data_IF_925201754598
#
_entry.id   IF_925201754598
#
_cell.length_a   1.000
_cell.length_b   1.000
_cell.length_c   1.000
_cell.angle_alpha   90.00
_cell.angle_beta   90.00
_cell.angle_gamma   90.00
#
_symmetry.space_group_name_H-M   'P 1'
#
loop_
_entity.id
_entity.type
_entity.pdbx_description
1 polymer ?
#
# COMPACT_ATOMS: atom_id res chain seq x y z
N UNK A 1 31.82 2.35 -16.95
CA UNK A 1 30.49 2.44 -16.75
C UNK A 1 29.57 1.73 -17.25
N UNK A 2 29.39 0.36 -16.47
CA UNK A 2 28.19 -0.22 -17.28
C UNK A 2 26.87 0.72 -17.37
N UNK A 3 26.43 1.13 -18.19
CA UNK A 3 24.94 1.27 -18.41
C UNK A 3 23.84 0.20 -18.62
N UNK A 4 23.36 -0.01 -17.36
CA UNK A 4 22.41 -0.70 -17.01
C UNK A 4 21.06 -0.53 -18.04
N UNK A 5 21.03 -1.39 -18.95
CA UNK A 5 19.63 -0.57 -20.09
C UNK A 5 18.65 -1.22 -18.92
N UNK A 6 18.36 -0.20 -18.56
CA UNK A 6 16.58 -0.47 -17.53
C UNK A 6 16.11 -0.48 -19.32
N UNK A 7 15.44 -1.69 -19.84
CA UNK A 7 14.66 -2.05 -20.40
C UNK A 7 13.27 -1.47 -19.48
N UNK A 8 12.47 -0.73 -20.49
CA UNK A 8 11.36 0.14 -19.59
C UNK A 8 10.03 -0.56 -20.63
N UNK A 9 9.64 -1.85 -19.64
CA UNK A 9 8.91 -2.94 -19.87
C UNK A 9 7.09 -2.06 -20.01
N UNK A 10 6.72 -1.83 -20.96
CA UNK A 10 5.18 -1.29 -21.02
C UNK A 10 4.45 -2.57 -20.35
N UNK A 11 3.85 -2.54 -19.20
CA UNK A 11 2.96 -2.94 -19.17
C UNK A 11 1.59 -2.39 -18.85
N UNK A 12 0.54 -2.87 -19.18
CA UNK A 12 -0.66 -2.51 -19.09
C UNK A 12 -0.88 -2.80 -17.82
N UNK A 13 -1.82 -1.79 -17.30
CA UNK A 13 -2.78 -2.04 -15.78
C UNK A 13 -4.28 -0.99 -15.90
N UNK A 14 -5.02 -1.78 -15.04
CA UNK A 14 -6.13 -1.24 -14.33
C UNK A 14 -6.81 -1.39 -13.06
N UNK A 15 -8.11 -0.66 -13.14
CA UNK A 15 -8.43 -0.51 -11.97
C UNK A 15 -9.50 -1.51 -11.77
N UNK A 16 -9.47 -2.54 -10.38
CA UNK A 16 -10.43 -2.97 -10.47
C UNK A 16 -11.47 -2.64 -8.99
N UNK A 17 -12.50 -2.30 -9.13
CA UNK A 17 -13.23 -2.21 -8.12
C UNK A 17 -14.09 -2.89 -7.49
N UNK A 18 -13.70 -3.26 -6.19
CA UNK A 18 -14.73 -4.42 -5.47
C UNK A 18 -16.62 -3.72 -5.52
N UNK A 19 -17.73 -4.10 -5.87
CA UNK A 19 -18.88 -3.57 -5.48
C UNK A 19 -19.39 -3.71 -4.16
N UNK A 20 -19.92 -3.06 -3.04
CA UNK A 20 -20.22 -2.33 -1.67
C UNK A 20 -20.99 -4.17 -1.61
N UNK A 21 -21.67 -4.41 -2.36
CA UNK A 21 -22.40 -6.41 -1.99
C UNK A 21 -21.44 -7.35 -2.02
N UNK A 22 -20.10 -6.96 -2.63
CA UNK A 22 -18.96 -8.05 -2.51
C UNK A 22 -17.93 -7.64 -1.72
N UNK A 23 -17.83 -6.63 -0.76
CA UNK A 23 -16.76 -6.34 -0.06
C UNK A 23 -16.38 -7.78 1.16
N UNK A 24 -17.45 -8.80 1.61
CA UNK A 24 -17.36 -9.80 2.01
C UNK A 24 -16.55 -11.13 1.44
N UNK A 25 -16.36 -10.69 -0.02
CA UNK A 25 -15.79 -11.54 -0.66
C UNK A 25 -13.90 -11.38 -1.06
N UNK A 26 -14.07 -9.87 -1.18
CA UNK A 26 -12.26 -9.19 -0.53
C UNK A 26 -11.32 -10.37 -1.10
N UNK A 27 -11.06 -10.97 0.10
CA UNK A 27 -9.98 -12.05 -0.17
C UNK A 27 -10.09 -13.41 -1.45
N UNK A 28 -11.28 -13.66 -1.31
CA UNK A 28 -11.39 -14.63 -2.68
C UNK A 28 -11.06 -13.77 -3.81
N UNK A 29 -11.63 -12.90 -4.29
CA UNK A 29 -11.19 -12.14 -5.59
C UNK A 29 -10.11 -11.99 -5.39
N UNK A 30 -9.14 -11.09 -4.83
CA UNK A 30 -7.64 -10.83 -4.62
C UNK A 30 -7.00 -12.14 -5.08
N UNK A 31 -7.47 -13.26 -4.21
CA UNK A 31 -6.54 -14.80 -4.73
C UNK A 31 -6.89 -15.07 -6.04
N UNK A 32 -7.79 -15.18 -6.73
CA UNK A 32 -8.61 -15.40 -8.04
C UNK A 32 -8.01 -14.61 -8.84
N UNK A 33 -6.97 -13.62 -8.25
CA UNK A 33 -6.89 -12.15 -9.30
C UNK A 33 -5.14 -12.72 -9.66
N UNK A 34 -5.01 -13.13 -8.62
CA UNK A 34 -3.35 -13.21 -8.08
C UNK A 34 -3.01 -14.80 -8.70
N UNK A 35 -4.08 -15.71 -8.35
CA UNK A 35 -4.02 -16.89 -9.52
C UNK A 35 -3.83 -16.41 -10.37
N UNK A 36 -4.48 -15.57 -11.19
CA UNK A 36 -4.86 -15.45 -12.78
C UNK A 36 -3.39 -14.87 -13.31
N UNK A 37 -2.65 -14.53 -12.37
CA UNK A 37 -1.39 -13.80 -13.07
C UNK A 37 -0.70 -12.63 -13.23
N UNK A 38 -2.00 -11.91 -12.84
CA UNK A 38 -2.06 -10.62 -12.60
C UNK A 38 -1.20 -10.45 -11.18
N UNK A 39 -0.80 -8.87 -10.77
CA UNK A 39 0.07 -8.10 -9.93
C UNK A 39 -0.80 -7.03 -9.49
N UNK A 40 -1.41 -6.94 -8.07
CA UNK A 40 -1.92 -5.72 -7.66
C UNK A 40 -0.69 -5.08 -7.18
N UNK A 41 -1.10 -3.96 -7.56
CA UNK A 41 0.20 -2.95 -7.37
C UNK A 41 0.08 -1.75 -6.33
N UNK A 42 -1.45 -2.00 -6.12
CA UNK A 42 -1.81 -0.78 -4.91
C UNK A 42 -3.30 -1.38 -4.77
N UNK A 43 -3.67 -1.31 -3.33
CA UNK A 43 -4.77 -1.59 -2.76
C UNK A 43 -5.26 0.03 -1.80
N UNK A 44 -6.59 0.23 -2.04
CA UNK A 44 -7.47 1.00 -1.80
C UNK A 44 -8.64 0.70 -0.52
N UNK A 45 -8.53 1.38 0.62
CA UNK A 45 -9.33 1.14 1.44
C UNK A 45 -10.86 1.03 0.60
N UNK A 46 -11.61 0.66 1.25
CA UNK A 46 -13.31 0.65 0.80
C UNK A 46 -13.58 2.28 1.33
N UNK A 47 -13.89 2.66 2.25
CA UNK A 47 -13.97 3.56 2.64
C UNK A 47 -13.12 4.89 3.01
N UNK A 48 -13.06 5.93 1.31
CA UNK A 48 -12.48 6.75 1.56
C UNK A 48 -12.57 7.77 2.68
N UNK A 49 -13.66 8.29 3.21
CA UNK A 49 -13.77 8.83 4.57
C UNK A 49 -13.35 8.71 5.77
N UNK A 50 -12.88 7.29 5.83
CA UNK A 50 -12.49 6.30 7.16
C UNK A 50 -10.84 6.69 6.91
N UNK A 51 -10.51 6.09 6.00
CA UNK A 51 -9.46 6.35 5.21
C UNK A 51 -8.31 7.59 5.29
N UNK A 52 -8.92 8.28 4.98
CA UNK A 52 -8.39 10.08 5.15
C UNK A 52 -8.56 10.27 6.91
N UNK A 53 -8.90 10.02 7.69
CA UNK A 53 -10.01 10.29 9.03
C UNK A 53 -7.98 9.27 9.59
N UNK A 54 -7.64 8.59 9.73
CA UNK A 54 -7.05 7.63 9.68
C UNK A 54 -5.62 7.82 9.43
N UNK A 55 -5.56 8.44 8.21
CA UNK A 55 -4.46 9.06 7.68
C UNK A 55 -4.17 10.46 8.91
N UNK A 56 -5.47 11.06 8.43
CA UNK A 56 -4.68 12.29 9.00
C UNK A 56 -4.35 12.81 10.64
N UNK A 57 -5.23 11.27 11.18
CA UNK A 57 -4.81 11.04 12.37
C UNK A 57 -3.27 10.44 12.51
N UNK A 58 -2.45 9.94 11.49
CA UNK A 58 -1.55 9.21 11.36
C UNK A 58 -0.02 10.27 11.38
N UNK A 59 -0.59 11.04 10.62
CA UNK A 59 0.08 12.32 10.04
C UNK A 59 0.24 13.63 10.26
N UNK A 60 -0.22 13.62 11.53
CA UNK A 60 -0.99 15.39 12.20
C UNK A 60 0.39 16.25 11.92
N UNK A 61 0.11 17.31 11.28
CA UNK A 61 1.02 18.00 11.14
C UNK A 61 1.38 19.11 12.73
N UNK A 62 0.45 19.22 13.23
CA UNK A 62 0.60 19.30 14.45
C UNK A 62 1.20 18.75 15.89
N UNK A 63 1.47 17.35 15.47
CA UNK A 63 1.66 16.74 16.30
C UNK A 63 3.38 15.62 15.15
N UNK A 64 4.56 16.31 15.33
CA UNK A 64 5.37 16.36 14.77
C UNK A 64 5.99 14.63 15.63
N UNK A 65 6.22 13.54 14.91
CA UNK A 65 7.40 12.55 15.68
C UNK A 65 8.42 12.94 15.34
N UNK A 66 9.21 13.65 16.23
CA UNK A 66 10.41 13.61 16.59
C UNK A 66 10.76 12.05 16.88
N UNK A 67 11.69 11.60 16.21
CA UNK A 67 12.76 10.10 16.67
C UNK A 67 13.35 10.94 17.75
N UNK A 68 12.82 10.25 18.86
CA UNK A 68 13.57 10.40 20.10
C UNK A 68 15.23 9.42 19.57
N UNK A 69 15.98 9.68 19.84
CA UNK A 69 17.45 8.99 19.62
C UNK A 69 17.41 7.62 20.33
N UNK A 70 17.57 6.23 19.79
CA UNK A 70 17.67 4.90 20.17
C UNK A 70 18.74 5.14 21.36
N UNK A 71 18.71 5.53 22.26
CA UNK A 71 19.57 5.38 23.49
C UNK A 71 19.86 3.99 23.37
N UNK A 72 21.18 3.40 22.67
CA UNK A 72 21.95 2.21 22.27
C UNK A 72 22.48 2.35 24.00
N UNK A 73 22.13 1.28 24.95
CA UNK A 73 22.47 1.19 25.96
C UNK A 73 23.84 0.04 25.63
N UNK A 74 24.84 0.12 25.45
CA UNK A 74 26.38 -0.25 25.37
C UNK A 74 26.36 -1.38 26.26
N UNK A 75 25.70 -2.70 26.27
CA UNK A 75 26.02 -4.13 27.09
C UNK A 75 27.37 -3.67 27.21
N UNK A 76 28.21 -4.08 28.63
CA UNK A 76 29.34 -4.08 28.99
C UNK A 76 29.15 -6.12 29.52
#
# INVERSE_FOLDING_TARGET
>A
MEQTNCRRVYVERTLALIKPDAIHKTEEIEDIILKSGFTILQHKPFNPCIWLADWLMKHNPNKPQVCDGVIVEDAE
#
